data_IF_739721624246
#
_entry.id   IF_739721624246
#
_cell.length_a   1.000
_cell.length_b   1.000
_cell.length_c   1.000
_cell.angle_alpha   90.00
_cell.angle_beta   90.00
_cell.angle_gamma   90.00
#
_symmetry.space_group_name_H-M   'P 1'
#
loop_
_entity.id
_entity.type
_entity.pdbx_description
1 polymer ?
#
# COMPACT_ATOMS: atom_id res chain seq x y z
N UNK A 1 7.39 18.14 -22.73
CA UNK A 1 7.53 18.83 -23.50
C UNK A 1 6.78 18.40 -24.65
N UNK A 2 6.60 17.18 -25.32
CA UNK A 2 5.92 16.79 -26.24
C UNK A 2 4.31 16.88 -25.90
N UNK A 3 4.18 16.63 -24.87
CA UNK A 3 2.20 16.87 -24.88
C UNK A 3 1.64 18.18 -25.02
N UNK A 4 2.93 19.24 -24.40
CA UNK A 4 2.62 20.61 -24.58
C UNK A 4 2.64 20.94 -26.26
N UNK A 5 3.56 20.52 -26.78
CA UNK A 5 3.28 20.44 -28.17
C UNK A 5 1.99 20.17 -28.79
N UNK A 6 1.98 18.90 -28.75
CA UNK A 6 0.98 17.82 -29.46
C UNK A 6 -0.62 18.84 -28.96
N UNK A 7 -0.69 19.12 -27.87
CA UNK A 7 -2.21 19.21 -27.67
C UNK A 7 -2.41 20.84 -27.38
N UNK A 8 -0.93 21.98 -27.51
CA UNK A 8 -1.73 23.21 -27.28
C UNK A 8 -0.41 24.10 -28.56
N UNK A 9 0.34 23.50 -29.23
CA UNK A 9 1.24 23.58 -30.53
C UNK A 9 2.46 24.67 -29.65
N UNK A 10 2.72 24.47 -28.39
CA UNK A 10 3.65 25.21 -27.75
C UNK A 10 4.52 24.78 -27.33
N UNK A 11 6.05 25.35 -27.27
CA UNK A 11 7.05 24.28 -26.28
C UNK A 11 7.01 24.63 -24.83
N UNK A 12 7.13 24.12 -24.07
CA UNK A 12 7.15 24.27 -22.92
C UNK A 12 8.76 23.34 -22.54
N UNK A 13 9.68 24.25 -21.41
CA UNK A 13 10.86 24.00 -21.43
C UNK A 13 10.24 24.02 -20.06
N UNK A 14 11.56 22.57 -19.31
CA UNK A 14 11.35 22.48 -17.90
C UNK A 14 12.76 22.32 -17.27
N UNK A 15 13.10 23.16 -16.05
CA UNK A 15 14.72 22.25 -15.48
C UNK A 15 13.98 22.25 -14.36
N UNK A 16 15.26 21.62 -13.42
CA UNK A 16 15.41 21.57 -12.22
C UNK A 16 16.22 22.40 -11.36
N UNK A 17 15.52 23.13 -10.42
CA UNK A 17 16.45 24.52 -10.12
C UNK A 17 17.46 23.32 -9.36
N UNK A 18 18.71 24.02 -9.27
CA UNK A 18 19.82 23.53 -9.00
C UNK A 18 21.18 24.82 -8.24
N UNK A 19 21.42 24.71 -7.11
CA UNK A 19 22.01 25.43 -6.49
C UNK A 19 23.55 25.54 -7.08
N UNK A 20 23.79 24.67 -7.97
CA UNK A 20 25.12 24.62 -8.53
C UNK A 20 25.59 25.11 -9.85
N UNK A 21 24.00 25.17 -10.22
CA UNK A 21 24.13 26.06 -11.92
C UNK A 21 22.79 26.57 -11.75
N UNK A 22 23.10 28.02 -11.50
CA UNK A 22 22.18 29.11 -11.87
C UNK A 22 22.22 29.80 -13.13
N UNK A 23 22.83 29.49 -14.06
CA UNK A 23 22.72 29.87 -15.63
C UNK A 23 21.17 29.62 -15.92
N UNK A 24 20.51 28.33 -15.78
CA UNK A 24 19.32 27.90 -15.90
C UNK A 24 18.21 29.30 -15.42
N UNK A 25 18.37 29.63 -14.44
CA UNK A 25 17.64 31.30 -13.27
C UNK A 25 17.44 31.77 -14.79
N UNK A 26 18.77 32.43 -15.19
CA UNK A 26 18.88 33.38 -16.51
C UNK A 26 18.12 33.23 -17.86
N UNK A 27 17.68 32.00 -17.85
CA UNK A 27 17.22 31.64 -19.24
C UNK A 27 15.39 31.52 -18.67
N UNK A 28 15.22 30.97 -17.46
CA UNK A 28 13.70 31.06 -17.01
C UNK A 28 13.54 32.21 -17.34
N UNK A 29 13.89 33.82 -16.49
CA UNK A 29 14.22 35.21 -16.75
C UNK A 29 14.06 35.74 -17.92
N UNK A 30 14.44 35.11 -19.02
CA UNK A 30 14.52 35.83 -20.38
C UNK A 30 14.26 35.26 -20.98
N UNK A 31 13.65 34.14 -21.50
CA UNK A 31 12.77 33.26 -22.15
C UNK A 31 11.16 34.21 -22.02
N UNK A 32 10.96 34.18 -23.82
CA UNK A 32 9.19 34.90 -23.61
C UNK A 32 8.58 33.31 -24.01
N UNK A 33 8.94 31.59 -23.77
CA UNK A 33 8.14 30.65 -24.08
C UNK A 33 8.04 30.38 -22.75
N UNK A 34 6.99 29.11 -22.76
CA UNK A 34 6.19 28.47 -21.22
C UNK A 34 7.95 28.39 -20.57
N UNK A 35 7.92 28.48 -19.38
CA UNK A 35 9.26 28.05 -18.59
C UNK A 35 8.55 27.40 -17.16
N UNK A 36 8.68 26.29 -17.25
CA UNK A 36 8.31 25.51 -15.55
C UNK A 36 9.99 25.33 -15.24
N UNK A 37 9.72 26.07 -13.97
CA UNK A 37 10.99 25.55 -12.64
C UNK A 37 10.49 23.96 -12.06
N UNK A 38 11.02 23.59 -11.40
CA UNK A 38 10.90 22.51 -10.54
C UNK A 38 11.74 22.89 -8.99
N UNK A 39 11.18 22.96 -7.86
CA UNK A 39 12.26 23.42 -6.74
C UNK A 39 11.80 22.63 -5.64
N UNK A 40 12.52 22.04 -5.00
CA UNK A 40 12.15 21.19 -3.76
C UNK A 40 12.18 22.60 -2.50
N UNK A 41 10.81 22.42 -1.61
CA UNK A 41 10.83 23.06 -0.40
C UNK A 41 12.97 23.28 0.48
N UNK A 42 13.17 22.17 0.73
CA UNK A 42 14.10 22.76 1.05
C UNK A 42 15.11 23.33 0.42
N UNK A 43 15.20 24.13 -0.75
CA UNK A 43 16.15 24.85 -1.62
C UNK A 43 15.33 26.23 -0.90
N UNK A 44 14.45 26.58 -0.22
CA UNK A 44 13.53 27.96 -0.28
C UNK A 44 13.01 28.03 1.17
N UNK A 45 12.91 26.89 1.82
CA UNK A 45 11.76 26.77 2.97
C UNK A 45 13.20 26.59 4.30
N UNK A 46 14.43 26.61 4.43
CA UNK A 46 15.11 26.14 5.24
C UNK A 46 15.28 27.98 5.79
N UNK A 47 15.13 28.37 6.73
CA UNK A 47 15.29 29.36 7.86
C UNK A 47 15.53 30.70 7.21
N UNK A 48 14.81 31.77 6.79
CA UNK A 48 15.20 33.07 6.41
C UNK A 48 16.46 33.55 7.10
N UNK A 49 17.48 33.31 7.82
CA UNK A 49 18.25 33.63 8.58
C UNK A 49 19.58 33.38 7.76
N UNK A 50 20.30 34.15 7.55
CA UNK A 50 21.89 33.83 6.91
C UNK A 50 22.90 32.53 7.21
N UNK A 51 21.82 32.47 8.50
CA UNK A 51 22.69 31.43 9.32
C UNK A 51 22.00 30.10 9.25
N UNK A 52 21.07 29.74 8.05
CA UNK A 52 20.08 28.92 7.84
C UNK A 52 21.08 27.56 7.88
N UNK A 53 20.55 25.93 8.44
CA UNK A 53 21.03 25.27 8.52
C UNK A 53 21.42 24.29 7.01
N UNK A 54 20.58 24.39 6.00
CA UNK A 54 20.86 24.46 5.04
C UNK A 54 21.73 24.72 3.76
N UNK A 55 23.36 24.40 3.11
CA UNK A 55 23.17 25.18 2.01
C UNK A 55 22.92 25.77 0.94
N UNK A 56 21.87 25.08 0.69
CA UNK A 56 21.09 25.26 -0.64
C UNK A 56 20.31 26.74 -0.54
N UNK A 57 19.66 26.21 0.81
CA UNK A 57 18.35 27.61 1.08
C UNK A 57 19.39 29.16 1.28
N UNK A 58 20.91 28.86 1.28
CA UNK A 58 22.02 30.06 1.57
C UNK A 58 21.51 30.41 0.68
N UNK A 59 21.93 29.46 -0.33
CA UNK A 59 22.28 29.91 -1.58
C UNK A 59 21.33 30.90 -2.23
N UNK A 60 19.93 30.59 -2.27
CA UNK A 60 18.53 31.39 -3.20
C UNK A 60 18.23 32.56 -3.00
N UNK A 61 18.82 33.06 -1.14
CA UNK A 61 18.77 34.61 -0.62
C UNK A 61 20.12 34.66 -0.54
N UNK A 62 20.96 34.29 -1.47
CA UNK A 62 22.82 34.97 -0.80
C UNK A 62 23.10 35.45 -2.06
N UNK A 63 23.59 36.83 -2.14
CA UNK A 63 24.32 37.40 -3.54
C UNK A 63 25.78 36.05 -3.94
N UNK A 64 25.58 36.21 -5.51
CA UNK A 64 26.46 35.47 -5.77
C UNK A 64 27.55 35.99 -7.07
N UNK A 65 28.35 35.67 -6.91
CA UNK A 65 29.65 35.84 -7.97
C UNK A 65 29.35 35.76 -9.63
N UNK A 66 28.89 34.45 -9.27
CA UNK A 66 29.08 33.67 -10.72
C UNK A 66 27.69 34.09 -11.11
N UNK A 67 26.64 34.93 -10.43
CA UNK A 67 25.60 35.24 -10.65
C UNK A 67 25.42 37.01 -10.81
N UNK A 68 26.49 37.38 -11.28
CA UNK A 68 26.43 38.83 -11.59
C UNK A 68 26.18 40.07 -9.83
N UNK A 69 26.51 38.92 -9.09
CA UNK A 69 26.22 39.67 -7.63
C UNK A 69 24.98 39.60 -7.30
N UNK A 70 23.78 39.11 -7.80
CA UNK A 70 22.29 38.61 -7.60
C UNK A 70 22.00 37.97 -7.16
N UNK A 71 21.03 37.82 -6.22
CA UNK A 71 20.41 36.87 -5.34
C UNK A 71 19.51 35.91 -6.41
N UNK A 72 19.65 34.53 -6.46
CA UNK A 72 18.45 33.39 -7.32
C UNK A 72 16.80 33.85 -6.65
N UNK A 73 16.56 34.45 -5.97
CA UNK A 73 15.47 34.20 -5.02
C UNK A 73 14.73 36.16 -6.11
N UNK A 74 15.78 37.28 -5.98
CA UNK A 74 15.53 38.28 -7.27
C UNK A 74 14.94 38.45 -8.08
N UNK A 75 15.94 37.52 -9.07
CA UNK A 75 15.43 36.90 -10.56
C UNK A 75 13.72 36.53 -10.46
N UNK A 76 13.66 35.27 -9.65
CA UNK A 76 12.77 34.19 -9.33
C UNK A 76 11.55 35.43 -9.32
N UNK A 77 11.77 36.44 -8.12
CA UNK A 77 10.53 37.32 -7.41
C UNK A 77 9.96 38.45 -8.74
N UNK A 78 10.92 38.02 -9.58
CA UNK A 78 10.73 39.46 -10.44
C UNK A 78 9.71 39.27 -11.62
N UNK A 79 9.72 37.94 -11.89
CA UNK A 79 8.45 36.99 -12.51
C UNK A 79 7.70 37.32 -12.61
N UNK A 80 6.86 37.06 -11.31
CA UNK A 80 6.04 36.71 -10.62
C UNK A 80 5.35 35.97 -10.81
N UNK A 81 6.02 34.35 -10.92
CA UNK A 81 5.91 33.23 -11.31
C UNK A 81 4.19 32.58 -10.84
N UNK A 82 3.47 31.76 -11.43
CA UNK A 82 2.57 31.24 -10.92
C UNK A 82 2.92 30.08 -10.47
N UNK A 83 3.03 29.69 -8.81
CA UNK A 83 3.11 28.64 -7.96
C UNK A 83 2.45 27.57 -8.25
N UNK A 84 3.03 25.90 -8.50
CA UNK A 84 1.95 24.97 -8.28
C UNK A 84 2.70 24.44 -7.06
N UNK A 85 1.95 23.84 -6.15
CA UNK A 85 2.12 23.46 -5.20
C UNK A 85 1.47 22.06 -5.09
N UNK A 86 2.22 21.22 -4.84
CA UNK A 86 1.52 19.33 -4.91
C UNK A 86 2.06 18.85 -3.54
N UNK A 87 0.61 18.60 -2.99
CA UNK A 87 0.18 18.41 -1.68
C UNK A 87 0.63 18.91 -0.32
N UNK A 88 0.18 20.30 -0.63
CA UNK A 88 0.43 22.18 0.14
C UNK A 88 0.40 21.52 1.95
N UNK A 89 -0.15 20.57 2.51
CA UNK A 89 -0.21 20.41 3.59
C UNK A 89 0.70 19.95 4.09
N UNK A 90 1.52 19.45 3.34
CA UNK A 90 3.16 18.65 3.69
C UNK A 90 4.14 20.13 4.28
N UNK A 91 3.37 21.33 3.07
CA UNK A 91 4.31 22.94 3.53
C UNK A 91 3.38 23.82 4.40
N UNK A 92 3.19 23.60 5.13
CA UNK A 92 1.57 23.97 6.64
C UNK A 92 2.48 25.08 6.94
N UNK A 93 4.05 25.04 7.44
CA UNK A 93 4.96 25.17 8.34
C UNK A 93 4.95 26.64 8.59
N UNK A 94 4.86 27.53 9.32
CA UNK A 94 5.12 29.08 8.98
C UNK A 94 6.04 29.58 8.34
N UNK A 95 7.62 28.67 8.31
CA UNK A 95 8.48 29.35 7.80
C UNK A 95 8.37 29.29 6.01
N UNK A 96 7.97 27.95 5.79
CA UNK A 96 7.68 27.96 4.34
C UNK A 96 6.83 28.84 4.07
N UNK A 97 5.49 28.84 4.32
CA UNK A 97 4.72 29.93 3.75
C UNK A 97 5.15 31.30 4.09
N UNK A 98 5.73 31.75 5.01
CA UNK A 98 6.54 32.89 4.29
C UNK A 98 7.82 32.65 3.25
N UNK A 99 8.56 32.09 3.13
CA UNK A 99 9.17 31.43 2.08
C UNK A 99 8.42 31.63 0.88
N UNK A 100 7.39 31.04 0.68
CA UNK A 100 6.73 30.64 -0.58
C UNK A 100 6.03 32.19 -1.25
N UNK A 101 5.73 33.47 0.07
CA UNK A 101 5.76 35.02 -0.15
C UNK A 101 6.93 35.83 -0.74
N UNK A 102 8.55 35.09 -0.64
CA UNK A 102 9.36 35.81 -1.25
C UNK A 102 9.16 35.27 -2.68
N UNK A 103 8.75 34.68 -3.15
CA UNK A 103 8.50 34.06 -4.35
C UNK A 103 7.82 35.57 -5.20
N UNK A 104 6.98 36.31 -4.75
CA UNK A 104 5.99 36.96 -5.09
C UNK A 104 5.11 36.89 -6.33
N UNK A 105 4.40 35.36 -5.96
CA UNK A 105 4.02 35.19 -7.03
C UNK A 105 2.34 35.82 -7.39
N UNK A 106 1.96 35.85 -8.84
CA UNK A 106 0.77 36.26 -9.25
C UNK A 106 -0.28 35.42 -8.57
N UNK A 107 -0.44 33.98 -8.39
CA UNK A 107 -1.05 33.37 -7.55
C UNK A 107 -0.48 32.36 -7.48
N UNK A 108 -1.48 31.03 -6.45
CA UNK A 108 -0.69 29.66 -6.39
C UNK A 108 -1.75 28.71 -6.29
N UNK A 109 -1.71 27.93 -7.37
CA UNK A 109 -2.58 26.56 -7.69
C UNK A 109 -2.13 25.22 -6.29
N UNK A 110 -3.01 24.92 -5.47
CA UNK A 110 -2.64 24.06 -5.10
C UNK A 110 -3.28 22.51 -5.47
N UNK A 111 -2.89 21.85 -5.52
CA UNK A 111 -3.11 20.63 -5.84
C UNK A 111 -2.84 19.38 -4.54
N UNK A 112 -4.23 19.10 -3.99
CA UNK A 112 -4.04 17.62 -3.19
C UNK A 112 -5.19 17.06 -2.78
N UNK A 113 -5.77 15.61 -2.70
CA UNK A 113 -6.39 15.05 -2.30
C UNK A 113 -7.06 15.31 -1.27
N UNK A 114 -6.00 15.72 -0.20
CA UNK A 114 -6.35 15.70 1.40
C UNK A 114 -5.80 17.16 2.18
N UNK A 115 -6.77 18.34 1.63
CA UNK A 115 -6.20 19.37 2.00
C UNK A 115 -6.97 19.64 3.31
N UNK A 116 -5.73 20.21 4.22
CA UNK A 116 -5.98 20.59 5.68
C UNK A 116 -6.76 21.78 5.85
N UNK A 117 -7.04 23.12 5.19
CA UNK A 117 -7.51 23.72 4.84
C UNK A 117 -8.06 24.27 3.54
N UNK A 118 -9.54 24.45 2.98
CA UNK A 118 -10.10 24.32 1.76
C UNK A 118 -10.20 26.00 1.92
N UNK A 119 -9.52 26.94 0.27
CA UNK A 119 -9.67 28.06 0.39
C UNK A 119 -9.82 28.00 -1.62
N UNK A 120 -10.68 28.97 -1.58
CA UNK A 120 -11.39 29.31 -3.23
C UNK A 120 -11.15 28.09 -3.68
N UNK A 121 -11.82 27.34 -3.51
CA UNK A 121 -12.44 25.58 -4.52
C UNK A 121 -12.18 26.10 -5.68
N UNK A 122 -11.68 25.36 -6.51
CA UNK A 122 -12.07 25.76 -8.17
C UNK A 122 -12.22 24.56 -8.93
N UNK A 123 -12.03 23.17 -7.75
CA UNK A 123 -11.94 22.32 -8.98
C UNK A 123 -12.27 21.01 -7.91
N UNK A 124 -13.20 20.11 -7.80
CA UNK A 124 -13.40 18.78 -6.90
C UNK A 124 -13.41 17.57 -7.92
N UNK A 125 -12.59 16.68 -7.72
CA UNK A 125 -12.66 15.61 -7.80
C UNK A 125 -12.26 14.39 -6.71
N UNK A 126 -13.58 13.95 -5.80
CA UNK A 126 -13.26 13.24 -4.51
C UNK A 126 -13.32 11.49 -5.30
N UNK A 127 -12.98 10.93 -4.59
CA UNK A 127 -12.75 9.50 -4.88
C UNK A 127 -14.49 8.89 -5.18
N UNK A 128 -15.74 9.31 -4.68
CA UNK A 128 -16.98 9.10 -5.32
C UNK A 128 -17.65 9.91 -6.23
N UNK A 129 -17.33 10.82 -6.66
CA UNK A 129 -16.97 12.14 -7.80
C UNK A 129 -16.38 10.81 -9.08
N UNK A 130 -15.05 10.85 -8.85
CA UNK A 130 -14.04 9.68 -9.86
C UNK A 130 -14.78 8.39 -9.94
N UNK A 131 -15.31 7.79 -8.96
CA UNK A 131 -15.71 6.43 -9.20
C UNK A 131 -17.08 6.90 -10.35
N UNK A 132 -17.88 7.52 -9.65
CA UNK A 132 -19.51 7.55 -10.42
C UNK A 132 -19.14 8.02 -11.79
N UNK A 133 -17.92 8.67 -11.94
CA UNK A 133 -17.52 8.74 -13.55
C UNK A 133 -16.60 7.66 -13.97
N UNK A 134 -16.50 6.56 -13.18
CA UNK A 134 -15.83 5.45 -14.06
C UNK A 134 -14.40 5.67 -14.45
N UNK A 135 -13.92 6.67 -13.58
CA UNK A 135 -12.14 6.90 -13.36
C UNK A 135 -11.41 6.16 -12.80
N UNK A 136 -12.17 5.63 -11.73
CA UNK A 136 -11.25 4.83 -10.80
C UNK A 136 -11.98 3.57 -10.69
N UNK A 137 -11.50 2.26 -10.01
CA UNK A 137 -11.87 0.85 -9.09
C UNK A 137 -12.54 1.83 -7.66
N UNK A 138 -13.33 0.99 -7.64
CA UNK A 138 -14.70 0.54 -6.31
C UNK A 138 -13.81 0.19 -5.08
N UNK A 139 -14.26 0.79 -4.00
CA UNK A 139 -12.89 0.51 -2.71
C UNK A 139 -14.03 0.11 -2.07
N UNK A 140 -13.78 -1.36 -1.81
CA UNK A 140 -14.68 -2.36 -0.62
C UNK A 140 -13.52 -2.75 0.51
N UNK A 141 -14.49 -2.65 1.50
CA UNK A 141 -14.12 -2.52 2.96
C UNK A 141 -13.96 -4.03 3.26
N UNK A 142 -13.17 -5.24 3.50
CA UNK A 142 -13.41 -6.26 4.34
C UNK A 142 -12.76 -6.36 5.44
N UNK A 143 -13.69 -6.18 6.71
CA UNK A 143 -13.11 -6.48 8.35
C UNK A 143 -13.60 -7.35 8.68
N UNK A 144 -12.92 -7.47 9.99
CA UNK A 144 -13.24 -8.87 10.84
C UNK A 144 -13.84 -7.89 12.23
N UNK A 145 -14.86 -8.28 13.24
CA UNK A 145 -15.22 -7.97 14.23
C UNK A 145 -15.14 -9.12 15.31
N UNK A 146 -14.11 -8.85 16.57
CA UNK A 146 -13.45 -9.31 17.54
C UNK A 146 -14.67 -8.96 18.44
N UNK A 147 -14.97 -10.43 18.59
CA UNK A 147 -16.26 -10.25 19.81
C UNK A 147 -15.24 -10.97 20.99
N UNK A 148 -14.71 -10.41 22.17
CA UNK A 148 -14.46 -10.13 23.43
C UNK A 148 -15.57 -10.75 24.30
N UNK A 149 -16.27 -12.00 24.55
CA UNK A 149 -17.15 -12.79 25.23
C UNK A 149 -15.78 -12.47 26.91
N UNK A 150 -16.50 -11.60 27.37
CA UNK A 150 -15.88 -12.11 29.04
C UNK A 150 -16.16 -13.43 29.69
N UNK A 151 -14.99 -14.65 29.75
CA UNK A 151 -15.39 -15.63 30.53
C UNK A 151 -15.22 -16.97 29.00
N UNK A 152 -14.76 -16.87 28.11
CA UNK A 152 -15.11 -18.08 26.94
C UNK A 152 -13.43 -17.92 26.75
N UNK A 153 -12.77 -18.93 27.31
CA UNK A 153 -10.91 -19.04 26.98
C UNK A 153 -10.94 -19.87 25.08
N UNK A 154 -12.30 -19.86 24.70
CA UNK A 154 -12.95 -21.03 23.75
C UNK A 154 -12.20 -19.86 22.65
N UNK A 155 -10.75 -20.13 21.63
CA UNK A 155 -10.62 -19.36 19.96
C UNK A 155 -11.74 -20.25 18.86
N UNK A 156 -12.62 -19.23 18.78
CA UNK A 156 -13.22 -19.80 17.09
C UNK A 156 -12.84 -18.80 16.42
N UNK A 157 -12.53 -18.91 14.97
CA UNK A 157 -12.93 -18.02 13.99
C UNK A 157 -13.41 -18.95 12.52
N UNK A 158 -14.59 -18.14 12.54
CA UNK A 158 -15.46 -18.59 11.47
C UNK A 158 -15.12 -17.87 9.73
N UNK A 159 -14.65 -18.67 9.36
CA UNK A 159 -13.67 -17.79 7.94
C UNK A 159 -14.51 -18.37 6.50
N UNK A 160 -14.99 -19.40 6.29
CA UNK A 160 -16.64 -19.25 5.13
C UNK A 160 -17.44 -19.91 5.77
N UNK A 161 -18.79 -19.39 4.92
CA UNK A 161 -19.20 -20.52 4.57
C UNK A 161 -19.31 -21.53 3.19
N UNK A 162 -19.50 -22.98 3.78
CA UNK A 162 -18.62 -23.65 1.62
C UNK A 162 -20.02 -23.89 1.34
N UNK A 163 -20.48 -23.10 0.05
CA UNK A 163 -21.62 -23.64 -0.60
C UNK A 163 -21.54 -24.29 -1.41
N UNK A 164 -22.44 -26.02 -1.72
CA UNK A 164 -22.24 -26.72 -2.80
C UNK A 164 -23.64 -27.04 -3.38
N UNK A 165 -23.98 -27.42 -4.51
CA UNK A 165 -25.16 -27.34 -5.80
C UNK A 165 -25.70 -28.93 -4.97
N UNK A 166 -25.47 -29.64 -4.31
CA UNK A 166 -25.78 -30.89 -4.02
C UNK A 166 -25.75 -31.36 -2.61
N UNK A 167 -25.15 -30.90 -1.50
CA UNK A 167 -25.07 -30.71 0.15
C UNK A 167 -25.09 -29.60 0.61
N UNK A 168 -25.64 -29.77 1.92
CA UNK A 168 -25.62 -29.23 2.53
C UNK A 168 -24.61 -27.68 3.62
N UNK A 169 -25.24 -26.62 3.54
CA UNK A 169 -24.08 -25.63 3.72
C UNK A 169 -23.15 -26.33 4.83
N UNK A 170 -21.46 -25.83 4.42
CA UNK A 170 -20.47 -26.45 5.65
C UNK A 170 -19.63 -24.53 5.69
N UNK A 171 -19.41 -25.19 7.14
CA UNK A 171 -18.74 -24.39 7.59
C UNK A 171 -17.22 -24.19 7.65
N UNK A 172 -16.06 -23.66 7.54
CA UNK A 172 -14.62 -23.84 7.79
C UNK A 172 -14.42 -22.56 8.88
N UNK A 173 -13.84 -23.16 10.06
CA UNK A 173 -13.90 -22.64 11.57
C UNK A 173 -12.42 -23.19 11.70
N UNK A 174 -11.58 -22.35 11.76
CA UNK A 174 -9.84 -21.99 12.70
C UNK A 174 -10.75 -22.63 14.28
N UNK A 175 -10.07 -23.57 14.83
CA UNK A 175 -10.36 -23.46 16.44
C UNK A 175 -8.91 -24.20 16.77
N UNK A 176 -8.90 -23.81 17.96
CA UNK A 176 -7.76 -24.53 19.03
C UNK A 176 -7.57 -26.14 19.00
N UNK A 177 -6.52 -26.85 18.60
CA UNK A 177 -6.32 -28.74 18.50
C UNK A 177 -5.01 -28.88 19.36
N UNK A 178 -5.39 -29.67 20.03
CA UNK A 178 -4.54 -30.11 21.29
C UNK A 178 -3.91 -31.27 20.58
N UNK A 179 -2.93 -31.33 20.29
CA UNK A 179 -1.66 -32.29 20.59
C UNK A 179 -0.45 -32.58 21.50
N UNK A 180 0.14 -33.84 21.41
CA UNK A 180 0.46 -34.35 22.68
C UNK A 180 2.07 -33.36 23.52
N UNK A 181 2.40 -32.63 22.52
CA UNK A 181 3.50 -31.71 22.58
C UNK A 181 2.89 -29.84 22.30
N UNK A 182 2.28 -29.56 21.54
CA UNK A 182 1.55 -28.33 21.21
C UNK A 182 0.08 -28.18 21.17
N UNK A 183 -0.53 -27.01 21.52
CA UNK A 183 -1.80 -26.45 20.64
C UNK A 183 -1.76 -25.65 19.77
N UNK A 184 -2.62 -25.97 18.52
CA UNK A 184 -1.98 -25.88 17.10
C UNK A 184 -3.74 -25.38 16.73
N UNK A 185 -3.19 -23.49 15.56
CA UNK A 185 -4.47 -23.07 15.33
C UNK A 185 -4.62 -24.08 14.24
N UNK A 186 -5.84 -24.99 13.82
CA UNK A 186 -6.15 -24.82 12.12
C UNK A 186 -7.69 -24.90 12.01
N UNK A 187 -8.07 -24.77 10.44
CA UNK A 187 -9.11 -25.06 9.63
C UNK A 187 -10.05 -25.99 9.63
N UNK A 188 -11.04 -26.83 10.22
CA UNK A 188 -11.99 -27.51 9.96
C UNK A 188 -12.66 -27.33 9.03
N UNK A 189 -13.62 -27.91 8.34
CA UNK A 189 -15.04 -27.96 7.46
C UNK A 189 -15.58 -29.01 8.40
N UNK A 190 -16.46 -27.93 8.47
CA UNK A 190 -17.87 -28.87 10.27
C UNK A 190 -19.03 -28.88 9.38
N UNK A 191 -19.51 -29.62 9.26
CA UNK A 191 -20.92 -29.99 9.08
C UNK A 191 -22.44 -29.59 10.50
N UNK A 192 -23.15 -29.58 10.25
CA UNK A 192 -24.29 -29.66 11.34
C UNK A 192 -24.18 -31.33 11.84
N UNK A 193 -23.82 -31.24 13.38
CA UNK A 193 -24.23 -32.14 14.33
C UNK A 193 -22.82 -32.47 14.65
N UNK A 194 -21.73 -31.68 14.01
CA UNK A 194 -19.97 -32.10 14.53
C UNK A 194 -19.50 -31.10 16.28
N UNK A 195 -19.29 -31.88 16.58
CA UNK A 195 -18.58 -31.43 18.04
C UNK A 195 -17.15 -30.72 18.11
N UNK A 196 -17.18 -29.82 18.52
CA UNK A 196 -15.68 -28.96 18.54
C UNK A 196 -15.09 -29.51 19.63
N UNK A 197 -15.83 -30.28 20.58
CA UNK A 197 -14.84 -31.10 21.86
C UNK A 197 -13.90 -32.21 20.95
N UNK A 198 -14.56 -32.73 20.29
CA UNK A 198 -13.65 -33.91 19.49
C UNK A 198 -12.90 -33.62 18.43
N UNK A 199 -13.37 -32.22 17.76
CA UNK A 199 -12.57 -31.68 16.61
C UNK A 199 -11.48 -31.31 17.02
N UNK A 200 -11.40 -30.81 18.36
CA UNK A 200 -10.06 -30.33 19.13
C UNK A 200 -9.48 -31.23 19.47
N UNK A 201 -9.50 -32.27 19.72
CA UNK A 201 -8.91 -33.39 20.42
C UNK A 201 -9.41 -33.20 22.00
N UNK A 202 -10.31 -32.92 22.01
CA UNK A 202 -10.70 -32.85 23.67
C UNK A 202 -10.22 -31.82 24.41
N UNK A 203 -10.53 -30.66 23.56
CA UNK A 203 -9.84 -29.70 24.98
C UNK A 203 -11.32 -28.95 25.02
N UNK A 204 -11.52 -29.00 26.94
CA UNK A 204 -11.94 -28.49 27.69
C UNK A 204 -13.46 -27.07 27.08
N UNK A 205 -12.33 -26.06 26.61
CA UNK A 205 -13.35 -25.41 26.27
C UNK A 205 -14.26 -25.10 25.64
N UNK A 206 -13.94 -25.83 24.52
CA UNK A 206 -15.29 -26.48 23.47
C UNK A 206 -16.04 -27.46 23.79
N UNK A 207 -16.24 -27.66 24.73
CA UNK A 207 -17.72 -28.38 25.53
C UNK A 207 -18.72 -27.64 25.42
N UNK A 208 -19.53 -28.85 24.77
CA UNK A 208 -21.22 -28.50 24.53
C UNK A 208 -20.91 -26.76 22.72
N UNK A 209 -19.70 -27.15 22.64
CA UNK A 209 -19.93 -26.36 21.34
C UNK A 209 -20.14 -27.45 20.21
N UNK A 210 -21.58 -27.58 20.09
CA UNK A 210 -22.30 -28.76 18.68
C UNK A 210 -22.52 -27.84 17.62
N UNK A 211 -22.55 -27.98 16.43
CA UNK A 211 -22.99 -27.09 15.20
C UNK A 211 -24.45 -27.89 15.45
N UNK A 212 -25.37 -26.67 15.62
CA UNK A 212 -26.68 -26.86 15.46
C UNK A 212 -27.25 -26.38 14.33
N UNK A 213 -26.94 -25.39 13.68
CA UNK A 213 -27.30 -24.92 12.40
C UNK A 213 -25.90 -24.38 11.81
N UNK A 214 -26.06 -24.41 10.04
CA UNK A 214 -25.48 -23.60 9.48
C UNK A 214 -25.82 -22.42 8.00
N UNK A 215 -26.09 -21.44 8.35
CA UNK A 215 -26.80 -20.35 7.50
C UNK A 215 -25.98 -20.51 5.98
N UNK A 216 -26.54 -20.34 4.87
CA UNK A 216 -25.99 -19.52 4.02
C UNK A 216 -26.28 -17.97 3.60
N UNK A 217 -26.17 -17.31 4.81
CA UNK A 217 -26.03 -16.06 4.83
C UNK A 217 -24.89 -15.61 5.45
N UNK A 218 -24.22 -16.76 5.75
CA UNK A 218 -22.85 -16.65 7.03
C UNK A 218 -23.09 -16.84 8.53
N UNK A 219 -23.55 -17.43 9.07
CA UNK A 219 -23.80 -17.83 10.03
C UNK A 219 -24.10 -19.19 10.64
N UNK A 220 -22.86 -19.60 11.82
CA UNK A 220 -23.39 -20.65 12.35
C UNK A 220 -23.75 -20.81 13.87
N UNK A 221 -24.63 -21.36 14.11
CA UNK A 221 -24.82 -21.66 15.69
C UNK A 221 -24.76 -22.55 16.56
N UNK A 222 -23.99 -22.76 17.48
CA UNK A 222 -23.93 -24.01 18.14
C UNK A 222 -25.15 -24.30 18.97
N UNK A 223 -25.05 -25.35 19.66
CA UNK A 223 -26.03 -26.02 20.91
C UNK A 223 -26.09 -25.31 22.20
N UNK A 224 -24.73 -24.46 22.61
CA UNK A 224 -24.76 -23.96 23.90
C UNK A 224 -25.11 -22.41 23.33
N UNK A 225 -26.02 -22.26 22.30
CA UNK A 225 -26.85 -20.69 21.97
C UNK A 225 -25.43 -19.67 21.10
N UNK A 226 -24.43 -19.91 21.45
CA UNK A 226 -23.58 -19.17 20.73
C UNK A 226 -23.45 -19.20 19.40
N UNK A 227 -23.73 -18.17 18.71
CA UNK A 227 -23.83 -17.61 17.35
C UNK A 227 -22.75 -17.05 16.83
N UNK A 228 -21.80 -16.99 15.83
CA UNK A 228 -20.71 -16.70 15.09
C UNK A 228 -20.90 -16.35 13.42
N UNK A 229 -20.58 -15.34 13.29
CA UNK A 229 -20.79 -14.86 11.42
C UNK A 229 -19.51 -15.10 11.15
N UNK A 230 -19.42 -15.40 9.56
CA UNK A 230 -18.10 -14.96 8.74
C UNK A 230 -17.76 -13.66 8.54
N UNK A 231 -16.02 -13.99 9.26
CA UNK A 231 -15.25 -12.92 9.71
C UNK A 231 -15.21 -12.21 11.09
N UNK A 232 -16.13 -13.18 12.02
CA UNK A 232 -15.98 -13.10 13.32
C UNK A 232 -15.24 -13.81 14.22
N UNK A 233 -14.29 -13.17 15.25
CA UNK A 233 -13.94 -14.02 16.09
C UNK A 233 -14.02 -13.70 17.38
N UNK A 234 -14.31 -15.53 18.04
CA UNK A 234 -14.46 -15.12 19.45
C UNK A 234 -13.04 -15.73 20.40
N UNK A 235 -12.88 -15.25 21.61
CA UNK A 235 -12.03 -15.91 22.26
C UNK A 235 -11.01 -14.96 22.56
N UNK A 236 -9.61 -15.17 23.08
CA UNK A 236 -8.65 -14.20 23.62
C UNK A 236 -7.84 -14.63 22.45
N UNK A 237 -7.40 -13.36 21.74
CA UNK A 237 -6.94 -12.56 20.30
C UNK A 237 -5.76 -12.00 21.01
N UNK A 238 -4.54 -12.80 20.80
CA UNK A 238 -2.91 -11.61 20.45
C UNK A 238 -2.50 -11.11 19.40
N UNK A 239 -2.18 -9.81 19.30
CA UNK A 239 -2.32 -9.02 18.48
C UNK A 239 -1.49 -9.81 16.86
N UNK A 240 -0.81 -10.26 17.21
CA UNK A 240 0.34 -11.80 16.37
C UNK A 240 -1.09 -12.42 15.77
N UNK A 241 -2.37 -12.63 16.22
CA UNK A 241 -3.59 -13.57 15.65
C UNK A 241 -3.90 -12.80 14.81
N UNK A 242 -4.24 -11.59 15.46
CA UNK A 242 -5.44 -10.61 14.14
C UNK A 242 -3.78 -10.61 12.73
N UNK A 243 -2.66 -10.07 13.09
CA UNK A 243 -1.58 -9.96 11.90
C UNK A 243 -2.23 -11.16 11.28
N UNK A 244 -2.03 -12.32 11.67
CA UNK A 244 -2.18 -13.72 10.89
C UNK A 244 -3.06 -13.63 9.90
N UNK A 245 -4.39 -13.34 10.47
CA UNK A 245 -6.02 -13.53 10.16
C UNK A 245 -6.09 -12.28 8.87
N UNK A 246 -5.44 -11.11 8.96
CA UNK A 246 -5.05 -9.86 7.77
C UNK A 246 -4.62 -10.52 7.15
N UNK A 247 -2.87 -10.70 7.28
CA UNK A 247 -2.52 -11.66 5.83
C UNK A 247 -3.28 -13.09 4.90
N UNK A 248 -4.05 -13.84 6.25
CA UNK A 248 -4.52 -14.72 5.95
C UNK A 248 -5.62 -14.48 4.76
N UNK A 249 -6.61 -13.69 5.01
CA UNK A 249 -7.71 -13.06 4.16
C UNK A 249 -7.41 -12.31 2.80
N UNK A 250 -6.14 -11.12 2.87
CA UNK A 250 -5.46 -10.53 1.85
C UNK A 250 -5.14 -11.44 1.05
N UNK A 251 -4.62 -12.67 1.43
CA UNK A 251 -4.18 -13.81 0.49
C UNK A 251 -5.82 -14.15 -0.43
N UNK A 252 -6.43 -14.85 -0.07
CA UNK A 252 -7.83 -15.26 -0.06
C UNK A 252 -8.58 -14.40 -1.04
N UNK A 253 -8.71 -13.18 -0.79
CA UNK A 253 -9.56 -12.22 -1.37
C UNK A 253 -8.30 -11.71 -2.91
N UNK A 254 -6.89 -11.82 -2.63
CA UNK A 254 -6.31 -11.86 -3.73
C UNK A 254 -6.43 -12.52 -4.77
N UNK A 255 -6.86 -14.16 -4.62
CA UNK A 255 -6.89 -15.21 -5.25
C UNK A 255 -7.99 -15.29 -6.24
N UNK A 256 -9.02 -15.38 -5.25
CA UNK A 256 -10.87 -14.91 -5.21
C UNK A 256 -10.61 -13.55 -6.60
N UNK A 257 -9.74 -13.08 -6.49
CA UNK A 257 -9.71 -11.45 -7.49
C UNK A 257 -8.53 -11.72 -8.48
N UNK A 258 -8.07 -12.24 -8.66
CA UNK A 258 -7.00 -12.85 -9.72
C UNK A 258 -7.39 -13.98 -10.61
N UNK A 259 -8.17 -14.65 -9.96
CA UNK A 259 -8.82 -16.02 -11.02
C UNK A 259 -10.12 -15.12 -11.52
N UNK A 260 -10.81 -14.04 -11.23
CA UNK A 260 -11.82 -13.46 -11.85
C UNK A 260 -11.33 -12.83 -12.98
N UNK A 261 -10.26 -11.98 -12.61
CA UNK A 261 -9.25 -11.02 -13.69
C UNK A 261 -8.79 -12.16 -14.39
N UNK A 262 -8.12 -12.91 -14.67
CA UNK A 262 -6.92 -13.86 -15.05
C UNK A 262 -7.49 -13.88 -16.52
N UNK A 263 -8.28 -14.42 -16.70
CA UNK A 263 -9.39 -14.91 -18.40
C UNK A 263 -9.44 -13.46 -18.73
N UNK A 264 -9.45 -12.35 -18.09
CA UNK A 264 -9.46 -10.51 -18.78
C UNK A 264 -7.69 -10.17 -19.48
N UNK A 265 -6.79 -11.16 -19.00
CA UNK A 265 -5.44 -10.59 -19.16
C UNK A 265 -5.12 -9.56 -18.58
N UNK A 266 -5.58 -9.39 -16.91
CA UNK A 266 -5.08 -8.88 -15.62
C UNK A 266 -4.52 -9.48 -14.74
N UNK A 267 -3.24 -9.51 -14.23
CA UNK A 267 -2.56 -9.41 -13.04
C UNK A 267 -3.33 -8.63 -11.78
N UNK A 268 -3.44 -9.25 -10.85
CA UNK A 268 -3.76 -8.83 -9.57
C UNK A 268 -2.08 -8.40 -8.40
N UNK A 269 -1.97 -7.35 -7.52
CA UNK A 269 -1.10 -7.12 -7.26
C UNK A 269 -1.75 -6.90 -5.48
N UNK A 270 -1.71 -7.31 -4.72
CA UNK A 270 -1.69 -6.93 -3.37
C UNK A 270 -0.35 -6.06 -2.46
N UNK A 271 -1.04 -5.26 -2.13
CA UNK A 271 0.31 -4.44 -0.66
C UNK A 271 0.01 -4.54 0.76
N UNK A 272 0.78 -4.46 1.47
CA UNK A 272 1.10 -4.91 2.50
C UNK A 272 1.77 -3.32 3.47
N UNK A 273 1.14 -2.49 4.66
CA UNK A 273 1.84 -1.70 4.60
C UNK A 273 2.16 -2.27 6.03
N UNK A 274 3.36 -2.38 6.45
CA UNK A 274 4.09 -2.70 7.73
C UNK A 274 4.08 -1.46 8.71
N UNK A 275 4.67 -1.63 9.62
CA UNK A 275 4.97 -0.67 10.84
C UNK A 275 6.98 -0.48 11.19
N UNK A 276 7.25 -2.02 10.87
CA UNK A 276 8.29 -2.14 11.20
C UNK A 276 9.30 -2.84 10.06
N UNK A 277 10.46 -2.45 9.65
CA UNK A 277 11.12 -3.58 8.47
C UNK A 277 11.57 -4.70 8.56
N UNK A 278 12.29 -4.51 10.53
CA UNK A 278 12.41 -5.89 10.73
C UNK A 278 11.49 -6.92 10.95
N UNK A 279 10.09 -6.81 11.01
CA UNK A 279 9.01 -7.98 11.31
C UNK A 279 8.79 -8.38 9.76
N UNK A 280 9.48 -7.92 8.57
CA UNK A 280 9.03 -8.45 6.99
C UNK A 280 11.09 -8.93 6.76
N UNK A 281 11.89 -8.39 6.83
CA UNK A 281 13.28 -8.76 6.71
C UNK A 281 14.31 -8.23 8.14
N UNK A 282 15.10 -9.42 7.87
CA UNK A 282 16.04 -9.15 9.56
C UNK A 282 17.60 -9.80 9.00
N UNK A 283 18.29 -9.20 9.20
CA UNK A 283 19.97 -9.76 8.85
C UNK A 283 20.59 -10.56 10.41
N UNK A 284 21.10 -11.68 9.84
CA UNK A 284 21.94 -12.48 10.76
C UNK A 284 23.00 -11.98 11.48
N UNK A 285 23.70 -12.43 12.06
CA UNK A 285 25.02 -11.99 12.70
C UNK A 285 26.29 -12.14 11.70
N UNK A 286 26.22 -12.45 10.37
CA UNK A 286 27.10 -12.64 9.41
C UNK A 286 26.42 -11.75 8.59
N UNK A 287 25.25 -11.07 8.61
CA UNK A 287 25.09 -9.87 7.77
C UNK A 287 24.19 -10.87 6.40
N UNK A 288 23.75 -11.90 6.64
CA UNK A 288 22.71 -12.33 5.39
C UNK A 288 20.83 -11.90 6.00
N UNK A 289 20.95 -11.83 4.87
CA UNK A 289 19.07 -11.48 5.15
C UNK A 289 17.88 -12.86 5.35
N UNK A 290 17.45 -12.15 6.33
CA UNK A 290 16.38 -13.41 6.88
C UNK A 290 15.34 -12.75 7.23
N UNK A 291 14.28 -13.75 6.57
CA UNK A 291 12.82 -12.78 7.44
C UNK A 291 12.28 -12.69 8.56
N UNK A 292 11.70 -11.72 8.16
CA UNK A 292 10.82 -11.66 10.30
C UNK A 292 9.68 -12.04 9.87
N UNK A 293 9.01 -11.91 11.09
CA UNK A 293 7.76 -12.46 11.42
C UNK A 293 7.00 -12.39 10.14
N UNK A 294 6.61 -11.37 10.04
CA UNK A 294 5.53 -11.32 9.12
C UNK A 294 5.75 -11.67 7.60
N UNK A 295 7.00 -12.06 6.85
CA UNK A 295 7.27 -12.77 6.03
C UNK A 295 7.14 -14.22 6.03
N UNK A 296 7.53 -14.71 7.35
CA UNK A 296 6.93 -16.16 7.93
C UNK A 296 5.67 -16.45 7.65
N UNK A 297 5.14 -15.53 8.07
CA UNK A 297 3.78 -15.86 8.87
C UNK A 297 3.15 -16.18 7.26
N UNK A 298 3.45 -14.56 6.66
CA UNK A 298 3.30 -15.30 4.58
C UNK A 298 3.08 -16.27 4.56
N UNK A 299 4.21 -16.56 4.32
CA UNK A 299 4.73 -17.98 3.88
C UNK A 299 3.87 -19.16 4.00
N UNK A 300 4.06 -19.08 5.41
CA UNK A 300 2.80 -20.18 5.86
C UNK A 300 1.48 -20.01 5.64
N UNK A 301 0.85 -18.93 5.65
CA UNK A 301 -0.41 -18.73 5.51
C UNK A 301 -0.94 -18.93 3.57
N UNK A 302 0.23 -18.13 3.40
CA UNK A 302 0.30 -18.43 1.26
C UNK A 302 -0.07 -19.82 1.18
N UNK A 303 0.83 -20.73 1.97
CA UNK A 303 1.08 -22.35 1.27
C UNK A 303 -0.41 -22.89 1.63
N UNK A 304 -0.95 -22.50 2.85
CA UNK A 304 -2.09 -23.14 3.47
C UNK A 304 -3.37 -22.69 2.64
N UNK A 305 -3.16 -21.42 2.45
CA UNK A 305 -4.36 -20.99 0.60
C UNK A 305 -3.84 -21.52 -0.11
N UNK A 306 -2.82 -21.79 -0.27
CA UNK A 306 -3.01 -22.42 -1.88
C UNK A 306 -3.32 -23.80 -2.07
N UNK A 307 -2.80 -24.39 -1.05
CA UNK A 307 -3.35 -25.84 -0.99
C UNK A 307 -4.72 -26.20 -0.82
N UNK A 308 -5.28 -25.24 -0.19
CA UNK A 308 -6.85 -25.43 -0.52
C UNK A 308 -7.43 -24.94 -1.64
N UNK A 309 -6.96 -23.80 -2.17
CA UNK A 309 -7.27 -23.43 -3.46
C UNK A 309 -6.91 -24.15 -4.98
N UNK A 310 -5.78 -25.20 -4.57
CA UNK A 310 -5.12 -25.56 -5.53
C UNK A 310 -6.17 -26.61 -6.34
N UNK A 311 -7.18 -27.56 -7.10
CA UNK A 311 -7.73 -28.17 -7.69
C UNK A 311 -7.56 -28.83 -8.74
N UNK A 312 -8.20 -30.46 -8.87
CA UNK A 312 -7.78 -31.36 -9.64
C UNK A 312 -8.41 -30.81 -11.14
N UNK A 313 -8.86 -29.75 -11.00
CA UNK A 313 -8.99 -29.62 -12.51
C UNK A 313 -8.51 -28.12 -13.09
N UNK A 314 -8.00 -28.60 -14.08
CA UNK A 314 -7.18 -27.72 -15.21
C UNK A 314 -7.93 -26.79 -16.28
N UNK A 315 -8.12 -25.77 -15.02
CA UNK A 315 -8.29 -24.45 -15.50
C UNK A 315 -7.02 -23.82 -16.04
N UNK A 316 -7.22 -22.66 -16.89
CA UNK A 316 -6.01 -22.04 -17.19
C UNK A 316 -5.20 -21.41 -16.00
N UNK A 317 -6.18 -20.76 -15.18
CA UNK A 317 -5.67 -19.62 -14.23
C UNK A 317 -4.80 -21.26 -13.08
N UNK A 318 -5.14 -22.35 -12.73
CA UNK A 318 -4.92 -23.33 -12.00
C UNK A 318 -3.66 -23.85 -12.61
N UNK A 319 -3.72 -23.87 -14.02
CA UNK A 319 -2.08 -24.50 -14.41
C UNK A 319 -1.18 -23.15 -14.47
N UNK A 320 -1.33 -21.84 -14.62
CA UNK A 320 -0.64 -20.36 -13.84
C UNK A 320 -0.43 -20.64 -12.47
N UNK A 321 -1.44 -20.73 -11.71
CA UNK A 321 -0.93 -21.35 -10.06
C UNK A 321 0.40 -22.40 -9.67
N UNK A 322 -0.21 -23.40 -10.71
CA UNK A 322 0.83 -24.80 -10.07
C UNK A 322 2.43 -24.34 -10.85
N UNK A 323 2.32 -23.31 -12.23
CA UNK A 323 3.63 -23.20 -12.96
C UNK A 323 4.64 -22.29 -12.47
N UNK A 324 3.65 -21.44 -11.95
CA UNK A 324 4.40 -19.85 -11.45
C UNK A 324 4.87 -19.53 -9.87
N UNK A 325 3.30 -20.37 -9.37
CA UNK A 325 2.81 -19.63 -8.03
C UNK A 325 2.98 -20.75 -7.05
N UNK A 326 3.79 -21.77 -7.22
CA UNK A 326 3.86 -23.00 -6.10
C UNK A 326 4.90 -22.51 -4.95
N UNK A 327 6.01 -21.87 -4.71
CA UNK A 327 6.71 -21.25 -3.89
C UNK A 327 6.55 -19.96 -3.51
N UNK A 328 6.01 -19.95 -2.42
CA UNK A 328 5.73 -18.99 -1.44
C UNK A 328 6.98 -17.71 -1.52
N UNK A 329 8.06 -18.28 -1.67
CA UNK A 329 9.24 -17.26 -1.21
C UNK A 329 9.59 -16.22 -2.77
N UNK A 330 8.74 -16.49 -3.71
CA UNK A 330 8.84 -16.07 -5.21
C UNK A 330 7.68 -15.14 -5.40
N UNK A 331 6.51 -15.16 -4.62
CA UNK A 331 5.75 -14.39 -4.79
C UNK A 331 5.65 -12.53 -4.20
N UNK A 332 5.96 -13.05 -3.21
CA UNK A 332 6.39 -11.84 -2.86
C UNK A 332 7.75 -10.65 -2.77
N UNK A 333 7.66 -9.56 -2.30
CA UNK A 333 9.21 -8.99 -2.60
C UNK A 333 8.57 -7.81 -1.44
N UNK A 334 9.90 -7.46 -0.66
CA UNK A 334 10.24 -6.29 0.33
C UNK A 334 10.19 -4.81 -0.62
N UNK A 335 10.15 -4.23 -0.35
CA UNK A 335 10.31 -2.72 -0.57
C UNK A 335 10.40 -1.47 0.56
N UNK A 336 12.17 -1.41 0.67
CA UNK A 336 12.06 -0.35 1.80
C UNK A 336 12.79 0.67 1.32
N UNK A 337 13.08 1.61 2.28
CA UNK A 337 14.31 2.22 2.59
C UNK A 337 15.94 2.03 2.97
N UNK A 338 16.80 2.12 2.38
CA UNK A 338 18.25 1.69 2.53
C UNK A 338 19.05 2.41 2.96
N UNK A 339 19.78 2.21 3.80
CA UNK A 339 20.98 2.73 4.53
C UNK A 339 22.10 2.80 3.42
N UNK A 340 22.29 4.13 3.06
CA UNK A 340 23.75 3.96 2.04
C UNK A 340 24.95 3.48 2.61
N UNK A 341 24.80 3.89 4.15
CA UNK A 341 26.39 3.49 4.88
C UNK A 341 26.33 1.17 5.23
N UNK A 342 25.32 1.50 5.38
CA UNK A 342 25.37 -0.18 5.44
C UNK A 342 24.67 -1.41 4.73
N UNK A 343 23.71 -0.75 3.60
CA UNK A 343 23.47 -1.74 2.49
C UNK A 343 22.41 -2.40 3.08
N UNK A 344 21.77 -1.62 4.39
CA UNK A 344 20.63 -2.63 4.85
C UNK A 344 19.33 -2.19 4.53
N UNK A 345 17.96 -2.86 4.75
CA UNK A 345 16.89 -2.11 4.79
C UNK A 345 16.59 -1.65 5.78
N UNK A 346 16.26 -0.24 6.32
CA UNK A 346 15.78 0.44 7.20
C UNK A 346 13.83 1.13 7.39
N UNK A 347 13.86 1.30 8.59
CA UNK A 347 12.80 1.76 8.82
C UNK A 347 13.50 3.31 8.14
N UNK A 348 12.35 3.94 7.42
CA UNK A 348 12.15 5.21 7.19
C UNK A 348 12.63 6.34 8.16
N UNK A 349 12.97 6.72 8.31
CA UNK A 349 13.83 8.16 9.62
C UNK A 349 12.49 9.00 9.06
N UNK A 350 12.05 9.26 10.37
CA UNK A 350 10.86 10.29 10.26
C UNK A 350 11.94 11.85 10.47
N UNK A 351 13.10 11.75 10.10
CA UNK A 351 13.90 13.07 9.73
C UNK A 351 14.15 12.97 8.29
N UNK A 352 14.04 14.17 7.42
CA UNK A 352 14.36 15.14 6.50
C UNK A 352 15.11 14.78 5.60
N UNK A 353 16.31 13.35 5.96
CA UNK A 353 17.48 13.92 5.02
C UNK A 353 17.96 11.85 4.23
N UNK A 354 17.38 11.20 3.99
CA UNK A 354 17.74 9.70 3.50
C UNK A 354 17.15 9.64 1.68
N UNK A 355 18.15 10.01 1.27
CA UNK A 355 18.47 9.88 -0.16
C UNK A 355 18.27 8.01 -0.52
N UNK A 356 17.65 7.96 -1.72
CA UNK A 356 17.64 6.14 -2.04
C UNK A 356 18.79 5.28 -2.21
N UNK A 357 18.86 4.34 -2.00
CA UNK A 357 19.49 3.50 -2.51
C UNK A 357 19.55 1.90 -2.55
N UNK A 358 20.13 1.25 -2.77
CA UNK A 358 19.94 0.39 -4.27
C UNK A 358 19.80 -1.33 -3.32
N UNK A 359 18.39 -1.70 -2.99
CA UNK A 359 18.35 -3.00 -3.48
C UNK A 359 17.88 -3.07 -4.88
N UNK A 360 18.93 -3.45 -5.90
CA UNK A 360 18.43 -2.86 -7.15
C UNK A 360 17.60 -3.95 -7.60
N UNK A 361 17.39 -4.76 -7.30
CA UNK A 361 16.59 -6.18 -8.22
C UNK A 361 15.05 -5.70 -7.69
N UNK A 362 14.79 -5.35 -6.05
CA UNK A 362 12.91 -5.02 -6.05
C UNK A 362 12.60 -3.36 -6.41
N UNK A 363 14.08 -2.88 -6.34
CA UNK A 363 14.08 -1.22 -6.69
C UNK A 363 13.62 -1.11 -8.28
N UNK A 364 14.11 -1.94 -8.99
CA UNK A 364 14.21 -1.79 -10.69
C UNK A 364 12.79 -2.50 -10.59
N UNK A 365 12.68 -3.76 -10.48
CA UNK A 365 11.15 -4.48 -11.05
C UNK A 365 10.09 -3.47 -10.09
N UNK A 366 9.98 -2.89 -9.18
CA UNK A 366 9.09 -2.12 -8.91
C UNK A 366 8.50 -0.81 -9.31
N UNK A 367 9.84 0.00 -9.12
CA UNK A 367 9.66 0.85 -9.41
C UNK A 367 10.04 1.66 -11.18
N UNK A 368 11.01 1.08 -11.67
CA UNK A 368 11.71 0.97 -13.19
C UNK A 368 10.60 0.18 -14.34
N UNK A 369 10.59 -1.17 -13.88
CA UNK A 369 10.25 -1.69 -14.57
C UNK A 369 8.43 -2.65 -14.46
N UNK A 370 7.49 -1.38 -13.97
CA UNK A 370 6.90 -1.37 -14.04
C UNK A 370 5.61 -2.48 -14.68
N UNK A 371 6.08 -2.38 -16.34
CA UNK A 371 5.71 -3.22 -17.22
C UNK A 371 5.72 -4.48 -16.81
N UNK A 372 6.57 -5.22 -16.52
CA UNK A 372 6.95 -6.33 -16.57
C UNK A 372 7.00 -7.11 -14.78
N UNK A 373 6.38 -6.09 -13.95
CA UNK A 373 5.75 -6.56 -12.63
C UNK A 373 4.05 -6.88 -13.09
N UNK A 374 3.77 -5.82 -14.49
CA UNK A 374 2.06 -6.57 -14.60
C UNK A 374 1.95 -7.47 -15.21
N UNK A 375 3.40 -8.10 -16.36
CA UNK A 375 3.54 -9.71 -16.53
C UNK A 375 3.24 -10.88 -15.52
N UNK A 376 2.38 -11.70 -16.06
CA UNK A 376 1.81 -13.16 -15.83
C UNK A 376 3.41 -14.05 -15.41
N UNK A 377 4.38 -13.68 -16.67
CA UNK A 377 5.55 -14.09 -16.47
C UNK A 377 6.35 -13.82 -14.63
N UNK A 378 6.33 -12.78 -14.28
CA UNK A 378 6.80 -12.11 -12.93
C UNK A 378 6.14 -12.92 -11.94
N UNK A 379 6.64 -13.41 -11.18
CA UNK A 379 5.75 -14.35 -9.98
C UNK A 379 5.48 -13.32 -8.60
N UNK A 380 6.29 -11.88 -8.61
CA UNK A 380 5.76 -11.29 -7.27
C UNK A 380 4.54 -10.90 -7.88
N UNK A 381 3.54 -11.19 -7.25
CA UNK A 381 2.34 -11.02 -6.42
C UNK A 381 1.92 -9.90 -5.24
N UNK A 382 2.63 -9.87 -4.27
CA UNK A 382 2.45 -9.29 -2.89
C UNK A 382 3.75 -8.45 -2.58
N UNK A 383 3.53 -7.28 -2.17
CA UNK A 383 4.61 -6.12 -2.15
C UNK A 383 4.27 -5.75 -0.59
N UNK A 384 5.18 -5.77 -0.15
CA UNK A 384 5.56 -5.39 1.82
C UNK A 384 6.48 -3.79 1.62
N UNK A 385 5.85 -3.14 1.95
CA UNK A 385 6.41 -1.84 2.06
C UNK A 385 6.28 -0.78 3.33
N UNK A 386 7.39 -0.15 3.92
CA UNK A 386 6.95 0.29 5.49
C UNK A 386 6.94 1.94 5.09
N UNK A 387 7.39 2.61 4.14
CA UNK A 387 7.13 3.87 3.91
C UNK A 387 7.18 4.13 3.00
N UNK A 388 7.88 3.86 2.05
CA UNK A 388 8.83 4.01 0.47
C UNK A 388 7.70 3.82 -0.47
N UNK A 389 6.83 3.40 -0.27
CA UNK A 389 5.87 3.40 -1.73
C UNK A 389 4.68 4.61 -0.95
N UNK A 390 4.73 5.34 -0.14
CA UNK A 390 3.78 6.31 0.18
C UNK A 390 3.51 7.65 -0.64
N UNK A 391 4.64 7.63 -1.27
CA UNK A 391 4.71 8.99 -2.48
C UNK A 391 5.12 8.65 -3.71
N UNK A 392 4.27 8.83 -4.02
CA UNK A 392 5.04 8.82 -6.04
C UNK A 392 4.96 7.45 -6.94
N UNK A 393 4.76 6.25 -6.06
CA UNK A 393 4.54 5.03 -6.34
C UNK A 393 3.33 4.96 -6.52
N UNK A 394 2.84 4.20 -8.19
CA UNK A 394 1.81 3.76 -8.31
C UNK A 394 1.67 2.77 -9.18
N UNK A 395 0.76 1.98 -8.82
CA UNK A 395 0.39 0.62 -10.02
C UNK A 395 -0.98 0.32 -10.57
N UNK A 396 -1.55 0.38 -11.38
CA UNK A 396 -2.65 0.39 -12.08
C UNK A 396 -3.38 -1.05 -11.37
N UNK A 397 -2.92 -2.05 -10.79
CA UNK A 397 -3.39 -3.24 -11.02
C UNK A 397 -2.88 -4.09 -9.62
N UNK A 398 -3.14 -2.82 -8.57
CA UNK A 398 -2.90 -3.03 -6.87
C UNK A 398 -4.55 -3.20 -6.47
N UNK A 399 -5.37 -4.14 -6.04
CA UNK A 399 -6.70 -4.70 -6.42
C UNK A 399 -6.52 -4.82 -4.20
N UNK A 400 -5.49 -5.48 -3.66
CA UNK A 400 -5.94 -5.51 -2.49
C UNK A 400 -4.50 -4.09 -1.29
N UNK A 401 -5.39 -3.92 -0.56
CA UNK A 401 -4.42 -3.16 0.44
C UNK A 401 -4.44 -3.79 1.73
N UNK A 402 -3.89 -4.25 2.01
CA UNK A 402 -3.51 -4.48 4.06
C UNK A 402 -2.93 -3.35 4.39
N UNK A 403 -3.34 -3.08 5.70
CA UNK A 403 -2.46 -2.45 6.53
C UNK A 403 -2.35 -2.56 8.13
N UNK A 404 -0.76 -3.71 8.03
CA UNK A 404 -0.70 -4.07 9.67
C UNK A 404 0.26 -3.43 10.53
N UNK A 405 -0.42 -2.10 10.53
CA UNK A 405 0.22 -0.97 11.25
C UNK A 405 -0.98 -0.69 11.95
N UNK A 406 -0.76 0.29 13.30
CA UNK A 406 -1.50 0.87 13.86
C UNK A 406 -1.75 2.66 13.24
N UNK A 407 -2.67 3.09 12.52
CA UNK A 407 -2.59 4.29 11.89
C UNK A 407 -4.08 5.29 12.27
N UNK A 408 -4.11 6.12 13.39
CA UNK A 408 -4.84 6.85 13.58
C UNK A 408 -5.49 8.22 12.45
N UNK A 409 -3.90 8.58 11.68
CA UNK A 409 -4.12 9.52 10.92
C UNK A 409 -5.08 9.09 9.58
N UNK A 410 -6.32 9.57 9.20
CA UNK A 410 -7.22 9.33 8.33
C UNK A 410 -6.52 10.01 7.07
N UNK A 411 -5.85 10.51 7.37
CA UNK A 411 -4.78 11.41 5.84
C UNK A 411 -3.76 10.50 5.47
N UNK A 412 -3.15 9.97 5.99
CA UNK A 412 -2.47 8.19 6.03
C UNK A 412 -3.18 7.81 5.51
N UNK A 413 -4.34 6.96 5.92
CA UNK A 413 -5.28 5.85 5.72
C UNK A 413 -5.85 6.35 4.17
N UNK A 414 -6.05 7.40 3.83
CA UNK A 414 -6.77 7.94 2.61
C UNK A 414 -5.46 7.56 1.18
N UNK A 415 -4.10 8.00 1.72
CA UNK A 415 -3.26 7.75 0.60
C UNK A 415 -2.70 6.72 0.10
N UNK A 416 -2.89 5.46 1.48
CA UNK A 416 -2.73 4.29 1.07
C UNK A 416 -3.87 4.06 0.27
N UNK A 417 -4.72 3.82 0.74
CA UNK A 417 -6.28 3.45 0.00
C UNK A 417 -6.25 4.12 -1.67
N UNK A 418 -5.56 5.77 -1.79
CA UNK A 418 -5.28 5.55 -3.19
C UNK A 418 -4.55 4.90 -4.29
N UNK A 419 -3.74 4.06 -3.65
CA UNK A 419 -2.82 3.17 -4.24
C UNK A 419 -3.50 2.66 -5.29
N UNK A 420 -4.38 1.83 -4.69
CA UNK A 420 -5.11 1.01 -5.34
C UNK A 420 -6.04 1.62 -6.31
N UNK A 421 -6.76 2.96 -6.17
CA UNK A 421 -7.74 3.58 -7.00
C UNK A 421 -7.85 3.52 -8.71
N UNK A 422 -6.56 3.06 -8.86
CA UNK A 422 -6.81 3.68 -10.63
C UNK A 422 -6.96 2.55 -11.29
N UNK A 423 -7.87 2.76 -12.65
CA UNK A 423 -8.40 1.84 -13.28
C UNK A 423 -6.71 0.66 -13.92
N UNK A 424 -7.18 -0.31 -13.79
CA UNK A 424 -6.46 -1.25 -13.63
C UNK A 424 -5.86 -1.76 -15.72
N UNK A 425 -5.05 -2.29 -16.15
CA UNK A 425 -4.26 -2.60 -17.24
C UNK A 425 -4.62 -4.03 -17.51
N UNK A 426 -4.65 -4.37 -18.66
CA UNK A 426 -4.55 -6.01 -18.93
C UNK A 426 -3.08 -6.06 -19.43
N UNK A 427 -2.88 -7.46 -20.58
CA UNK A 427 -1.41 -7.50 -20.72
C UNK A 427 -0.87 -6.95 -21.87
N UNK A 428 -1.93 -6.26 -22.27
CA UNK A 428 -1.84 -5.28 -23.68
C UNK A 428 -1.29 -3.57 -23.46
N UNK A 429 -1.52 -3.45 -22.39
CA UNK A 429 -1.51 -1.87 -21.76
C UNK A 429 -2.91 -1.18 -21.60
N UNK A 430 -3.94 -1.80 -22.12
CA UNK A 430 -5.46 -1.12 -21.99
C UNK A 430 -5.79 -0.89 -20.62
N UNK A 431 -6.46 0.21 -20.24
CA UNK A 431 -6.91 0.31 -19.19
C UNK A 431 -8.61 -0.45 -19.88
N UNK A 432 -9.06 -0.80 -18.14
CA UNK A 432 -9.87 -1.96 -18.15
C UNK A 432 -10.81 -1.43 -16.92
N UNK A 433 -12.05 -1.20 -17.00
CA UNK A 433 -13.12 -1.10 -16.24
C UNK A 433 -13.46 -2.55 -15.82
N UNK A 434 -13.22 -3.08 -14.69
CA UNK A 434 -13.56 -4.23 -14.12
C UNK A 434 -14.93 -4.42 -13.53
N UNK A 435 -15.42 -3.58 -13.36
CA UNK A 435 -17.16 -3.37 -12.91
C UNK A 435 -18.16 -3.54 -13.79
N UNK A 436 -17.53 -3.44 -15.25
CA UNK A 436 -18.57 -3.34 -16.16
C UNK A 436 -18.70 -4.96 -16.68
#
# INVERSE_FOLDING_TARGET
AEHFMEHYGKKARFFIYNSSNLNQLDNFSSSSGINVMIINTQAFASSLKEDGRSKEARIIYSKRDEFASRRPIDVIKANRPIIILDEPQKMGGEVTQKALKNFNPLFSLNYSATHAKQHNLVYVLDALDAFNKKLVKKIEVKGFEVKNFRGTDSYLFLEQIVLSKNKPPRAKIELEIAYNKSINRETRTLDVGDDLYRESNEMEQYKGYTVSEIDAEGTVTFTNGVIIHVGEIMGDISEKDMRRIQIRETILSHFEKEESLYNKGIKCLSLFFIDEVAKYRRYDEDGNEILGEYGVMFEQEYQSVLNDYITMFDTPYQKYLKSMCMDASVVHRGYFSIDKKSGRSIDSPTKRNSEFSDDISAYDLILKNKERLLSFDEPTRFIFSHSALREGWDNPNVFQICTLKHSDSQTTKRQEVGRGLRLCVNQFGNRMDVQS
#
